data_IF_005969649441
#
_entry.id   IF_005969649441
#
_cell.length_a   1.000
_cell.length_b   1.000
_cell.length_c   1.000
_cell.angle_alpha   90.00
_cell.angle_beta   90.00
_cell.angle_gamma   90.00
#
_symmetry.space_group_name_H-M   'P 1'
#
loop_
_entity.id
_entity.type
_entity.pdbx_description
1 polymer ?
#
# COMPACT_ATOMS: atom_id res chain seq x y z
N UNK A 1 -7.68 11.84 3.80
CA UNK A 1 -8.60 10.77 4.75
C UNK A 1 -9.38 9.89 4.33
N UNK A 2 -9.60 8.72 4.30
CA UNK A 2 -11.18 7.47 3.90
C UNK A 2 -11.73 7.58 5.27
N UNK A 3 -13.55 7.51 4.20
CA UNK A 3 -14.20 7.37 4.95
C UNK A 3 -15.81 6.12 4.74
N UNK A 4 -16.33 5.68 4.96
CA UNK A 4 -17.64 4.74 5.06
C UNK A 4 -17.64 4.74 3.35
N UNK A 5 -17.56 6.34 2.80
CA UNK A 5 -18.24 5.99 1.58
C UNK A 5 -17.31 5.95 0.29
N UNK A 6 -16.10 6.45 0.93
CA UNK A 6 -15.18 5.51 0.26
C UNK A 6 -14.61 4.16 0.49
N UNK A 7 -14.90 4.04 1.52
CA UNK A 7 -14.51 2.38 2.24
C UNK A 7 -15.02 1.64 1.09
N UNK A 8 -16.83 2.04 1.12
CA UNK A 8 -18.01 1.30 0.35
C UNK A 8 -17.36 1.21 -1.38
N UNK A 9 -16.95 2.18 -2.05
CA UNK A 9 -16.41 2.95 -3.37
C UNK A 9 -15.07 1.54 -3.48
N UNK A 10 -13.95 1.80 -2.41
CA UNK A 10 -13.04 0.49 -2.58
C UNK A 10 -13.31 -0.62 -2.40
N UNK A 11 -14.24 -1.11 -1.88
CA UNK A 11 -14.98 -2.51 -1.58
C UNK A 11 -15.43 -3.16 -3.11
N UNK A 12 -16.49 -2.30 -3.69
CA UNK A 12 -17.34 -2.53 -4.89
C UNK A 12 -16.18 -2.91 -6.07
N UNK A 13 -14.83 -1.93 -6.02
CA UNK A 13 -13.78 -1.68 -7.04
C UNK A 13 -13.00 -3.21 -6.59
N UNK A 14 -12.92 -3.50 -5.84
CA UNK A 14 -12.05 -4.73 -5.37
C UNK A 14 -13.57 -5.95 -5.80
N UNK A 15 -14.58 -6.13 -5.32
CA UNK A 15 -15.66 -7.07 -6.01
C UNK A 15 -15.62 -7.43 -7.47
N UNK A 16 -15.58 -5.89 -7.93
CA UNK A 16 -16.08 -5.65 -9.25
C UNK A 16 -14.34 -6.66 -10.12
N UNK A 17 -13.17 -6.19 -9.80
CA UNK A 17 -12.01 -6.34 -10.54
C UNK A 17 -11.40 -7.81 -9.50
N UNK A 18 -11.08 -8.02 -8.71
CA UNK A 18 -11.32 -9.71 -8.01
C UNK A 18 -12.03 -10.32 -7.32
N UNK A 19 -13.21 -10.81 -8.24
CA UNK A 19 -14.18 -11.56 -7.82
C UNK A 19 -13.71 -12.56 -7.02
N UNK A 20 -12.84 -13.00 -6.77
CA UNK A 20 -11.86 -14.29 -6.35
C UNK A 20 -11.51 -13.75 -4.94
N UNK A 21 -11.19 -12.14 -4.56
CA UNK A 21 -10.84 -11.79 -3.61
C UNK A 21 -11.95 -11.09 -2.42
N UNK A 22 -13.13 -11.55 -2.58
CA UNK A 22 -14.64 -10.81 -2.38
C UNK A 22 -14.30 -11.39 -1.13
N UNK A 23 -14.59 -10.43 0.30
CA UNK A 23 -14.34 -10.67 1.63
C UNK A 23 -15.82 -11.76 1.87
N UNK A 24 -15.35 -13.13 2.15
CA UNK A 24 -16.74 -13.95 2.72
C UNK A 24 -17.13 -13.27 4.31
N UNK A 25 -15.99 -12.65 4.70
CA UNK A 25 -16.44 -12.24 6.47
C UNK A 25 -15.51 -10.55 7.02
N UNK A 26 -16.65 -9.99 7.21
CA UNK A 26 -15.86 -8.38 7.42
C UNK A 26 -16.13 -8.07 8.37
N UNK A 27 -16.20 -7.19 9.45
CA UNK A 27 -15.90 -6.33 10.46
C UNK A 27 -15.02 -5.76 10.95
N UNK A 28 -15.30 -4.58 12.16
CA UNK A 28 -14.37 -3.63 13.01
C UNK A 28 -13.53 -4.64 13.79
N UNK A 29 -13.67 -5.43 14.12
CA UNK A 29 -12.11 -6.01 15.09
C UNK A 29 -11.92 -7.64 15.12
N UNK A 30 -11.48 -8.08 15.15
CA UNK A 30 -11.49 -9.72 15.16
C UNK A 30 -12.03 -10.23 16.84
N UNK A 31 -12.50 -11.78 16.74
CA UNK A 31 -12.49 -12.53 15.31
C UNK A 31 -13.63 -11.78 14.25
N UNK A 32 -13.51 -12.02 13.27
CA UNK A 32 -14.60 -11.59 12.03
C UNK A 32 -15.93 -12.41 11.90
N UNK A 33 -17.11 -12.05 12.25
CA UNK A 33 -18.35 -13.38 12.53
C UNK A 33 -19.10 -12.91 11.67
N UNK A 34 -19.38 -11.47 11.07
CA UNK A 34 -19.86 -10.97 10.15
C UNK A 34 -20.10 -11.68 8.60
N UNK A 35 -21.07 -12.08 8.22
CA UNK A 35 -20.44 -12.05 6.57
C UNK A 35 -20.78 -10.98 6.00
N UNK A 36 -19.63 -11.07 4.32
CA UNK A 36 -19.93 -9.59 3.54
C UNK A 36 -20.95 -9.89 3.16
N UNK A 37 -21.68 -8.80 2.12
CA UNK A 37 -22.36 -9.02 1.14
C UNK A 37 -22.10 -7.80 -0.22
N UNK A 38 -21.73 -8.55 -0.92
CA UNK A 38 -21.07 -7.62 -2.34
C UNK A 38 -22.60 -7.18 -2.64
N UNK A 39 -23.58 -7.30 -2.52
CA UNK A 39 -24.92 -6.75 -2.82
C UNK A 39 -25.13 -5.08 -1.93
N UNK A 40 -24.42 -5.53 -0.97
CA UNK A 40 -25.12 -4.48 0.08
C UNK A 40 -23.79 -3.76 0.77
N UNK A 41 -23.30 -3.73 0.40
CA UNK A 41 -21.46 -3.01 0.66
C UNK A 41 -22.11 -2.22 1.99
N UNK A 42 -22.96 -1.64 1.68
CA UNK A 42 -22.81 -0.63 3.12
C UNK A 42 -23.70 -0.79 4.25
N UNK A 43 -24.15 -1.76 4.03
CA UNK A 43 -24.79 -2.59 5.44
C UNK A 43 -23.25 -3.10 5.98
N UNK A 44 -22.56 -4.20 5.42
CA UNK A 44 -21.44 -4.87 5.54
C UNK A 44 -20.47 -3.72 6.34
N UNK A 45 -20.18 -2.14 5.70
CA UNK A 45 -19.60 -1.47 6.45
C UNK A 45 -20.32 -0.58 7.74
N UNK A 46 -21.24 -0.99 8.31
CA UNK A 46 -22.13 -0.47 9.28
C UNK A 46 -21.49 -0.08 10.55
N UNK A 47 -20.90 -0.81 11.13
CA UNK A 47 -20.37 -1.14 12.38
C UNK A 47 -18.70 -0.63 12.16
N UNK A 48 -18.35 -0.14 11.04
CA UNK A 48 -16.92 0.41 10.85
C UNK A 48 -16.53 2.09 11.28
N UNK A 49 -16.00 1.58 12.78
CA UNK A 49 -15.83 3.04 13.53
C UNK A 49 -14.46 3.78 13.57
N UNK A 50 -13.63 2.69 13.36
CA UNK A 50 -11.60 2.78 13.05
C UNK A 50 -11.07 2.02 12.05
N UNK A 51 -11.29 0.81 12.34
CA UNK A 51 -10.75 0.01 11.47
C UNK A 51 -12.25 -1.07 10.78
N UNK A 52 -12.12 -1.35 9.13
CA UNK A 52 -12.78 -2.08 8.60
C UNK A 52 -11.78 -3.66 7.94
N UNK A 53 -12.06 -4.65 8.97
CA UNK A 53 -11.12 -5.58 8.77
C UNK A 53 -11.79 -6.34 7.70
N UNK A 54 -11.44 -7.62 7.02
CA UNK A 54 -11.73 -8.30 5.70
C UNK A 54 -10.84 -9.46 5.85
N UNK A 55 -11.62 -10.85 5.57
CA UNK A 55 -10.85 -11.90 5.05
C UNK A 55 -11.83 -12.66 3.85
N UNK A 56 -11.21 -13.48 2.89
CA UNK A 56 -11.67 -14.08 2.52
C UNK A 56 -10.91 -15.55 2.30
N UNK A 57 -11.58 -16.67 1.95
CA UNK A 57 -11.05 -17.87 2.08
C UNK A 57 -10.50 -18.79 1.08
N UNK A 58 -10.76 -18.55 -0.03
CA UNK A 58 -9.91 -19.29 -1.42
C UNK A 58 -10.36 -18.32 -2.79
N UNK A 59 -8.82 -17.77 -2.77
CA UNK A 59 -7.93 -17.53 -1.87
C UNK A 59 -7.73 -17.28 -0.64
N UNK A 60 -6.78 -17.51 -0.07
CA UNK A 60 -7.31 -16.99 1.81
C UNK A 60 -6.54 -15.23 1.12
N UNK A 61 -7.56 -14.63 1.53
CA UNK A 61 -7.02 -12.60 1.50
C UNK A 61 -7.36 -12.12 2.59
N UNK A 62 -7.09 -11.33 2.98
CA UNK A 62 -7.24 -10.52 4.32
C UNK A 62 -7.07 -9.12 3.51
N UNK A 63 -7.47 -7.97 4.52
CA UNK A 63 -7.03 -6.96 4.61
C UNK A 63 -7.84 -6.06 5.57
N UNK A 64 -7.38 -4.77 5.48
CA UNK A 64 -8.27 -3.85 6.80
C UNK A 64 -7.44 -1.85 6.14
N UNK A 65 -9.08 -1.23 5.94
CA UNK A 65 -8.93 0.09 5.82
C UNK A 65 -8.87 0.89 7.50
N UNK A 66 -7.97 1.59 7.64
CA UNK A 66 -8.02 2.28 8.99
C UNK A 66 -8.17 3.61 9.04
N UNK A 67 -8.91 4.25 9.34
CA UNK A 67 -8.99 5.53 9.61
C UNK A 67 -8.26 6.58 10.77
N UNK A 68 -7.85 7.91 10.44
CA UNK A 68 -7.28 8.68 11.52
C UNK A 68 -7.85 9.78 12.28
N UNK A 69 -9.34 9.37 11.91
CA UNK A 69 -10.44 10.85 12.63
C UNK A 69 -11.29 9.39 13.26
N UNK A 70 -10.66 8.79 14.70
CA UNK A 70 -11.62 7.73 15.62
C UNK A 70 -12.56 9.23 15.88
N UNK A 71 -13.83 8.16 16.58
CA UNK A 71 -14.71 9.29 17.66
C UNK A 71 -14.20 10.05 18.71
N UNK A 72 -14.63 10.90 19.11
CA UNK A 72 -14.02 11.44 20.19
C UNK A 72 -13.59 10.58 21.38
N UNK A 73 -14.05 9.78 21.57
CA UNK A 73 -14.15 8.72 22.64
C UNK A 73 -12.93 7.53 22.73
N UNK A 74 -12.34 7.49 21.42
CA UNK A 74 -11.32 7.16 20.59
C UNK A 74 -9.93 7.40 20.65
N UNK A 75 -9.92 8.78 20.85
CA UNK A 75 -8.82 9.89 20.36
C UNK A 75 -7.34 9.40 21.07
N UNK A 76 -7.72 9.19 22.39
CA UNK A 76 -6.42 8.47 22.48
C UNK A 76 -5.63 7.22 22.41
N UNK A 77 -6.36 6.33 21.76
CA UNK A 77 -6.10 4.88 21.57
C UNK A 77 -5.39 5.62 19.80
N UNK A 78 -5.17 6.33 19.45
CA UNK A 78 -4.55 6.39 17.95
C UNK A 78 -4.37 7.87 17.42
N UNK A 79 -3.55 8.60 18.72
CA UNK A 79 -3.24 10.19 18.56
C UNK A 79 -1.75 10.33 18.01
N UNK A 80 -1.60 9.07 17.27
CA UNK A 80 -0.17 9.36 16.40
C UNK A 80 -0.73 8.92 14.86
N UNK A 81 -1.65 8.54 14.77
CA UNK A 81 -2.10 7.77 13.34
C UNK A 81 -2.46 9.26 12.47
N UNK A 82 -2.00 9.77 11.79
CA UNK A 82 -2.37 10.80 10.85
C UNK A 82 -2.57 10.87 9.59
N UNK A 83 -2.32 9.39 9.10
CA UNK A 83 -2.74 8.91 7.74
C UNK A 83 -3.42 7.97 7.81
N UNK A 84 -4.40 7.58 7.11
CA UNK A 84 -5.50 6.34 6.93
C UNK A 84 -4.48 5.48 6.20
N UNK A 85 -4.58 4.01 7.13
CA UNK A 85 -4.07 2.99 5.99
C UNK A 85 -5.03 1.96 5.68
N UNK A 86 -4.62 1.52 4.12
CA UNK A 86 -5.04 0.56 3.43
C UNK A 86 -4.55 -0.41 3.23
N UNK A 87 -4.57 -2.16 4.02
CA UNK A 87 -3.64 -3.13 3.81
C UNK A 87 -4.45 -4.42 2.98
N UNK A 88 -4.09 -4.57 1.88
CA UNK A 88 -4.86 -5.76 1.35
C UNK A 88 -3.34 -6.77 0.93
N UNK A 89 -3.70 -8.42 1.26
CA UNK A 89 -2.66 -9.20 1.27
C UNK A 89 -3.59 -10.57 1.11
N UNK A 90 -2.69 -11.35 -0.05
CA UNK A 90 -3.04 -12.57 -0.73
C UNK A 90 -2.43 -13.36 -0.54
N UNK A 91 -2.54 -14.43 -0.25
CA UNK A 91 -1.74 -15.57 0.33
C UNK A 91 -1.08 -16.51 -0.90
N UNK A 92 -2.11 -16.58 -1.77
CA UNK A 92 -1.51 -16.91 -3.22
C UNK A 92 -2.03 -16.03 -4.14
N UNK A 93 -0.62 -15.12 -4.03
CA UNK A 93 -0.78 -13.56 -4.97
C UNK A 93 -0.01 -14.19 -6.13
N UNK A 94 0.16 -15.15 -6.32
CA UNK A 94 0.74 -15.77 -7.92
C UNK A 94 -0.73 -15.89 -9.03
N UNK A 95 -1.71 -16.28 -8.27
CA UNK A 95 -3.03 -16.73 -9.05
C UNK A 95 -3.80 -15.70 -9.68
N UNK A 96 -3.25 -14.42 -9.27
CA UNK A 96 -4.24 -13.17 -9.56
C UNK A 96 -3.43 -12.37 -10.86
N UNK A 97 -4.23 -11.98 -11.67
CA UNK A 97 -4.37 -11.25 -12.95
C UNK A 97 -3.49 -10.00 -12.68
N UNK A 98 -2.29 -9.67 -13.20
CA UNK A 98 -1.30 -8.63 -12.97
C UNK A 98 -2.24 -7.20 -13.17
N UNK A 99 -2.36 -7.60 -14.30
CA UNK A 99 -3.76 -6.10 -14.24
C UNK A 99 -4.87 -5.78 -13.84
N UNK A 100 -5.34 -6.58 -13.36
CA UNK A 100 -6.57 -6.38 -12.25
C UNK A 100 -5.81 -6.25 -10.80
N UNK A 101 -4.87 -6.36 -10.41
CA UNK A 101 -3.89 -6.04 -9.08
C UNK A 101 -3.40 -5.09 -9.44
N UNK A 102 -3.45 -4.53 -10.30
CA UNK A 102 -2.33 -2.84 -10.64
C UNK A 102 -3.68 -2.09 -10.46
N UNK A 103 -4.94 -2.65 -11.18
CA UNK A 103 -6.03 -1.75 -11.08
C UNK A 103 -6.67 -0.98 -10.00
N UNK A 104 -6.80 -2.84 -8.96
CA UNK A 104 -7.63 -2.49 -7.54
C UNK A 104 -6.38 -1.27 -6.89
N UNK A 105 -4.91 -1.26 -6.97
CA UNK A 105 -4.05 -0.46 -6.98
C UNK A 105 -4.33 0.72 -6.60
N UNK A 106 -4.38 1.44 -7.94
CA UNK A 106 -4.93 2.29 -8.61
C UNK A 106 -5.92 2.84 -8.40
N UNK A 107 -7.20 2.47 -8.35
CA UNK A 107 -8.85 2.73 -8.48
C UNK A 107 -8.32 3.19 -6.47
N UNK A 108 -8.02 1.95 -5.71
CA UNK A 108 -7.98 2.62 -4.52
C UNK A 108 -7.04 3.96 -4.25
N UNK A 109 -5.75 4.19 -4.87
CA UNK A 109 -4.89 5.63 -4.87
C UNK A 109 -6.15 6.47 -5.38
N UNK A 110 -6.44 6.47 -6.09
CA UNK A 110 -7.72 7.59 -6.50
C UNK A 110 -9.03 7.29 -5.44
N UNK A 111 -9.49 7.10 -5.39
CA UNK A 111 -10.44 6.74 -4.75
C UNK A 111 -10.41 7.27 -2.99
N UNK A 112 -9.11 7.23 -2.23
CA UNK A 112 -8.84 7.74 -1.13
C UNK A 112 -7.69 9.09 -1.09
N UNK A 113 -7.39 9.31 -2.74
CA UNK A 113 -6.36 10.31 -2.46
C UNK A 113 -5.24 10.15 -1.60
N UNK A 114 -4.55 8.80 -1.87
CA UNK A 114 -3.51 7.86 -1.24
C UNK A 114 -1.85 9.18 -1.64
N UNK A 115 -1.74 9.61 -0.49
CA UNK A 115 -0.29 10.29 -0.34
C UNK A 115 0.88 9.14 -1.09
N UNK A 116 0.54 7.96 -0.74
CA UNK A 116 1.65 6.90 -0.92
C UNK A 116 0.79 5.48 -1.08
N UNK A 117 1.16 4.67 -2.39
CA UNK A 117 0.77 3.23 -1.88
C UNK A 117 1.85 2.44 -2.87
N UNK A 118 1.60 1.31 -2.67
CA UNK A 118 2.66 0.54 -3.60
C UNK A 118 1.98 -1.39 -3.32
N UNK A 119 2.15 -1.83 -4.48
CA UNK A 119 1.80 -2.78 -4.84
C UNK A 119 3.53 -3.73 -4.91
N UNK A 120 3.56 -5.14 -4.21
CA UNK A 120 4.57 -6.03 -3.99
C UNK A 120 4.28 -7.85 -4.16
N UNK A 121 4.94 -8.48 -4.27
CA UNK A 121 5.42 -9.88 -4.04
C UNK A 121 6.52 -9.62 -3.16
N UNK A 122 6.60 -10.36 -1.99
CA UNK A 122 7.57 -10.37 -0.93
C UNK A 122 8.12 -11.98 -1.14
N UNK A 123 9.69 -11.99 -1.44
CA UNK A 123 10.04 -12.82 -1.75
C UNK A 123 11.57 -12.71 -0.33
N UNK A 124 12.29 -14.42 -0.46
CA UNK A 124 13.24 -14.36 -0.05
C UNK A 124 14.41 -13.00 -0.11
N UNK A 125 15.03 -12.66 -0.90
CA UNK A 125 15.54 -11.83 -1.14
C UNK A 125 14.86 -10.36 -1.09
N UNK A 126 13.80 -10.36 -1.43
CA UNK A 126 13.69 -8.76 -0.38
C UNK A 126 12.96 -8.45 1.04
N UNK A 127 12.91 -9.99 1.18
CA UNK A 127 13.10 -9.98 2.94
C UNK A 127 14.44 -9.77 3.61
N UNK A 128 15.70 -10.45 2.92
CA UNK A 128 17.15 -9.73 3.12
C UNK A 128 16.62 -8.35 2.81
N UNK A 129 16.92 -7.75 1.58
CA UNK A 129 17.06 -6.27 1.58
C UNK A 129 16.40 -5.30 2.04
N UNK A 130 14.98 -5.83 2.66
CA UNK A 130 14.13 -5.18 3.18
C UNK A 130 14.33 -4.85 4.79
N UNK A 131 15.14 -6.16 5.43
CA UNK A 131 15.40 -5.80 6.77
C UNK A 131 16.65 -4.89 6.67
N UNK A 132 17.60 -4.81 5.76
CA UNK A 132 18.90 -4.13 5.50
C UNK A 132 18.12 -2.33 5.31
N UNK A 133 17.06 -2.69 4.51
CA UNK A 133 16.46 -1.03 4.27
C UNK A 133 15.63 0.18 5.03
N UNK A 134 15.27 -1.23 6.55
CA UNK A 134 14.43 -0.74 7.89
C UNK A 134 13.02 -1.35 7.03
N UNK A 135 12.76 -1.62 5.59
CA UNK A 135 11.48 -1.19 5.27
C UNK A 135 10.53 -2.69 5.84
N UNK A 136 11.29 -3.69 6.14
CA UNK A 136 10.24 -4.71 6.83
C UNK A 136 10.61 -4.82 8.47
N UNK A 137 8.88 -5.70 9.38
CA UNK A 137 8.78 -5.83 10.42
C UNK A 137 9.17 -7.12 10.62
N UNK A 138 10.15 -7.97 11.51
CA UNK A 138 9.93 -9.36 11.44
C UNK A 138 8.79 -9.56 12.44
N UNK A 139 7.50 -10.21 11.74
CA UNK A 139 6.78 -10.81 12.89
C UNK A 139 6.78 -11.96 13.47
N UNK A 140 7.17 -12.04 14.31
CA UNK A 140 7.18 -13.34 16.44
C UNK A 140 8.67 -13.58 15.71
N UNK A 141 9.09 -14.15 16.77
CA UNK A 141 10.25 -14.84 16.83
C UNK A 141 10.54 -16.39 15.87
N UNK A 142 9.69 -16.74 15.07
CA UNK A 142 9.99 -17.57 14.38
C UNK A 142 10.13 -16.91 12.70
N UNK A 143 10.01 -16.04 12.35
CA UNK A 143 10.34 -15.33 11.41
C UNK A 143 9.39 -15.65 10.08
N UNK A 144 8.33 -15.51 9.94
CA UNK A 144 7.45 -16.51 9.57
C UNK A 144 6.65 -15.50 8.68
N UNK A 145 6.22 -13.59 9.67
CA UNK A 145 4.97 -13.10 9.28
C UNK A 145 6.67 -12.20 8.77
N UNK A 146 7.00 -11.90 7.64
CA UNK A 146 7.36 -10.72 6.77
C UNK A 146 6.41 -9.59 6.70
N UNK A 147 6.54 -8.67 7.50
CA UNK A 147 5.37 -7.20 7.14
C UNK A 147 5.69 -6.22 6.67
N UNK A 148 5.72 -5.45 5.65
CA UNK A 148 5.75 -3.94 5.75
C UNK A 148 4.60 -3.18 6.38
N UNK A 149 5.15 -2.33 7.26
CA UNK A 149 4.30 -1.40 7.70
C UNK A 149 5.25 -0.04 7.17
N UNK A 150 4.09 0.81 6.63
CA UNK A 150 4.70 2.17 6.60
C UNK A 150 3.45 2.80 7.63
N UNK A 151 4.14 3.89 8.86
CA UNK A 151 3.57 4.93 9.25
C UNK A 151 3.86 6.19 8.96
N UNK A 152 3.11 7.30 9.67
CA UNK A 152 3.69 8.99 9.20
C UNK A 152 5.05 8.85 10.09
N UNK A 153 5.12 8.88 10.98
CA UNK A 153 6.46 8.79 11.98
C UNK A 153 7.34 8.67 10.70
N UNK A 154 7.22 7.69 10.29
CA UNK A 154 8.52 6.87 9.54
C UNK A 154 8.86 7.33 8.47
N UNK A 155 7.47 7.81 7.70
CA UNK A 155 7.35 8.47 6.17
C UNK A 155 7.61 9.95 6.47
N UNK A 156 7.97 10.48 7.44
CA UNK A 156 8.75 11.98 7.59
C UNK A 156 10.24 12.15 7.82
N UNK A 157 10.63 11.05 7.75
CA UNK A 157 12.34 10.64 7.82
C UNK A 157 12.98 10.29 6.67
N UNK A 158 11.97 9.38 6.02
CA UNK A 158 12.85 8.06 4.69
C UNK A 158 11.52 7.93 4.30
N UNK A 159 11.73 6.98 2.89
CA UNK A 159 10.97 5.84 1.93
C UNK A 159 12.02 5.17 2.57
N UNK A 160 11.28 3.84 2.90
CA UNK A 160 12.11 2.44 2.90
C UNK A 160 13.02 2.21 2.28
N UNK A 161 11.93 1.91 0.94
CA UNK A 161 12.64 0.87 -0.38
C UNK A 161 11.41 1.44 -1.55
N UNK A 162 12.04 1.06 -2.93
CA UNK A 162 11.14 1.62 -3.85
C UNK A 162 10.09 -0.44 -4.08
N UNK A 163 9.23 -0.13 -4.44
CA UNK A 163 8.65 -1.67 -4.61
C UNK A 163 8.35 -1.72 -5.89
N UNK A 164 7.26 -2.88 -6.25
CA UNK A 164 7.80 -3.14 -7.76
C UNK A 164 6.47 -1.71 -8.65
N UNK A 165 5.36 -2.05 -8.04
CA UNK A 165 4.65 -0.76 -8.26
C UNK A 165 4.64 0.07 -7.32
N UNK A 166 4.86 1.73 -7.79
CA UNK A 166 4.44 2.38 -6.87
C UNK A 166 3.81 3.54 -6.98
N UNK A 167 2.66 3.97 -6.46
CA UNK A 167 1.56 5.09 -6.59
C UNK A 167 1.64 6.63 -6.19
N UNK A 168 2.69 7.50 -6.20
CA UNK A 168 2.85 8.82 -5.66
C UNK A 168 1.78 9.83 -6.06
N UNK A 169 1.35 10.44 -4.58
CA UNK A 169 0.20 11.06 -4.76
C UNK A 169 1.08 12.92 -4.42
N UNK A 170 0.39 14.18 -4.41
CA UNK A 170 1.16 15.36 -4.37
C UNK A 170 2.12 15.50 -3.19
N UNK A 171 1.84 14.65 -2.06
CA UNK A 171 3.64 15.02 -1.34
C UNK A 171 4.84 14.55 -1.68
N UNK A 172 4.73 13.49 -2.34
CA UNK A 172 5.95 12.91 -3.22
C UNK A 172 5.94 12.91 -4.30
N UNK A 173 4.75 14.16 -5.27
CA UNK A 173 4.83 14.52 -7.02
C UNK A 173 5.52 15.98 -6.31
N UNK A 174 5.65 16.28 -5.23
CA UNK A 174 5.79 17.90 -4.97
C UNK A 174 7.62 17.34 -4.46
N UNK A 175 7.99 16.03 -3.40
CA UNK A 175 9.52 16.01 -3.39
C UNK A 175 10.12 15.62 -4.45
N UNK A 176 9.74 15.23 -5.66
CA UNK A 176 10.75 14.17 -6.36
C UNK A 176 10.04 15.43 -7.72
N UNK A 177 9.16 16.02 -7.89
CA UNK A 177 9.16 16.73 -9.05
C UNK A 177 8.04 15.72 -10.31
N UNK A 178 6.92 16.57 -10.84
CA UNK A 178 6.64 15.53 -11.38
C UNK A 178 7.30 15.27 -12.92
N UNK A 179 8.27 15.65 -13.51
CA UNK A 179 8.59 15.88 -14.37
C UNK A 179 10.18 15.08 -14.26
N UNK A 180 10.73 14.69 -13.08
CA UNK A 180 11.59 13.66 -12.76
C UNK A 180 11.12 12.57 -12.30
N UNK A 181 9.85 12.10 -11.75
CA UNK A 181 8.96 11.01 -11.97
C UNK A 181 8.67 10.29 -13.41
N UNK A 182 8.19 11.42 -13.97
CA UNK A 182 7.65 10.50 -15.45
C UNK A 182 8.26 10.11 -16.32
N UNK A 183 9.69 10.75 -15.90
CA UNK A 183 11.14 10.07 -16.71
C UNK A 183 12.22 9.23 -16.11
N UNK A 184 11.38 8.71 -15.01
CA UNK A 184 11.93 7.43 -14.74
C UNK A 184 12.61 6.52 -15.39
N UNK A 185 13.41 5.40 -15.41
CA UNK A 185 14.11 4.82 -15.86
C UNK A 185 13.14 3.33 -15.87
N UNK A 186 12.13 3.38 -15.63
CA UNK A 186 10.96 1.80 -15.25
C UNK A 186 10.39 1.19 -16.45
N UNK A 187 9.88 -0.09 -16.16
CA UNK A 187 9.21 -0.49 -17.31
C UNK A 187 7.93 0.58 -17.75
N UNK A 188 7.32 0.53 -16.85
CA UNK A 188 6.42 1.78 -16.88
C UNK A 188 5.53 3.07 -15.97
N UNK A 189 5.67 4.08 -16.62
CA UNK A 189 5.46 5.20 -15.66
C UNK A 189 4.27 6.02 -16.17
N UNK A 190 3.32 6.12 -15.80
CA UNK A 190 1.50 6.62 -15.76
C UNK A 190 1.57 7.85 -14.80
N UNK A 191 0.74 9.12 -15.52
CA UNK A 191 -0.07 10.05 -14.71
C UNK A 191 -1.29 9.39 -14.89
N UNK A 192 -1.58 9.75 -13.49
CA UNK A 192 -3.63 8.84 -13.47
C UNK A 192 -4.28 10.23 -13.89
N UNK A 193 -5.29 10.23 -14.09
CA UNK A 193 -6.50 11.99 -13.86
C UNK A 193 -7.27 12.56 -12.81
N UNK A 194 -6.54 11.19 -11.79
CA UNK A 194 -6.50 11.81 -10.56
C UNK A 194 -5.16 12.73 -10.03
N UNK A 195 -4.09 13.36 -10.96
CA UNK A 195 -2.76 13.93 -10.50
C UNK A 195 -1.83 13.00 -9.95
N UNK A 196 -2.15 11.27 -9.83
CA UNK A 196 -1.33 10.53 -8.69
C UNK A 196 -0.03 9.87 -10.40
N UNK A 197 0.99 9.84 -10.09
CA UNK A 197 2.20 9.27 -10.91
C UNK A 197 2.18 8.17 -10.29
N UNK A 198 2.09 6.54 -11.33
CA UNK A 198 2.45 5.71 -10.94
C UNK A 198 3.69 5.15 -11.77
N UNK A 199 4.79 4.17 -10.97
CA UNK A 199 6.16 3.56 -11.34
C UNK A 199 6.12 2.03 -10.87
N UNK A 200 6.32 1.38 -12.18
CA UNK A 200 6.54 -0.45 -12.45
C UNK A 200 7.74 -0.33 -12.62
N UNK A 201 8.32 -0.80 -12.53
CA UNK A 201 9.73 -1.85 -12.22
C UNK A 201 9.91 -2.71 -14.06
N UNK A 202 8.85 -4.05 -13.89
CA UNK A 202 8.91 -4.74 -14.76
C UNK A 202 7.43 -4.75 -14.81
N UNK A 203 7.81 -5.41 -16.41
CA UNK A 203 6.18 -6.18 -16.63
C UNK A 203 5.17 -7.00 -15.79
N UNK A 204 6.25 -7.79 -14.90
CA UNK A 204 5.08 -8.40 -13.95
C UNK A 204 5.77 -8.45 -12.66
N UNK A 205 4.91 -8.21 -10.99
CA UNK A 205 5.33 -8.58 -10.21
C UNK A 205 6.22 -10.04 -9.32
N UNK A 206 5.76 -10.80 -10.56
CA UNK A 206 5.74 -12.10 -10.43
C UNK A 206 7.67 -12.44 -10.99
N UNK A 207 7.84 -11.32 -11.62
CA UNK A 207 9.62 -11.21 -12.22
C UNK A 207 10.52 -11.14 -10.64
N UNK A 208 10.02 -10.51 -9.29
CA UNK A 208 10.59 -11.09 -8.33
C UNK A 208 11.36 -12.07 -7.87
N UNK A 209 10.23 -13.50 -8.17
CA UNK A 209 10.23 -14.88 -8.49
C UNK A 209 11.31 -15.16 -9.26
N UNK A 210 10.78 -14.78 -10.33
CA UNK A 210 11.35 -15.55 -11.81
C UNK A 210 12.80 -15.13 -11.73
N UNK A 211 12.83 -13.39 -11.84
CA UNK A 211 14.18 -12.79 -12.19
C UNK A 211 14.51 -11.64 -11.10
N UNK A 212 14.33 -12.13 -10.46
CA UNK A 212 14.79 -11.05 -8.91
C UNK A 212 16.33 -10.17 -9.34
N UNK A 213 17.38 -10.11 -9.60
CA UNK A 213 18.10 -9.43 -10.05
C UNK A 213 18.42 -8.48 -11.26
N UNK A 214 17.14 -8.65 -12.62
CA UNK A 214 16.38 -8.15 -13.23
C UNK A 214 15.86 -7.17 -12.31
N UNK A 215 14.96 -6.88 -11.58
CA UNK A 215 13.86 -6.35 -10.88
C UNK A 215 14.73 -5.51 -9.77
N UNK A 216 15.72 -5.56 -9.11
CA UNK A 216 16.58 -5.26 -8.41
C UNK A 216 17.31 -4.32 -8.87
N UNK A 217 17.59 -4.66 -10.34
CA UNK A 217 18.95 -3.72 -11.02
C UNK A 217 17.88 -2.79 -11.64
N UNK A 218 16.67 -2.89 -12.33
CA UNK A 218 15.51 -2.07 -12.29
C UNK A 218 15.24 -0.57 -10.84
N UNK A 219 15.04 -0.84 -9.92
CA UNK A 219 15.00 -0.69 -8.95
C UNK A 219 15.72 0.53 -8.42
N UNK A 220 17.00 -0.16 -8.36
CA UNK A 220 18.30 0.71 -8.00
C UNK A 220 18.26 1.96 -8.52
N UNK A 221 18.33 1.72 -10.76
CA UNK A 221 18.53 2.81 -11.36
C UNK A 221 16.95 3.88 -11.11
N UNK A 222 16.33 3.13 -10.67
CA UNK A 222 15.17 4.12 -9.96
C UNK A 222 15.41 4.94 -9.29
N UNK A 223 15.76 4.62 -7.68
CA UNK A 223 16.14 5.02 -6.92
C UNK A 223 17.16 6.03 -6.82
N UNK A 224 18.43 5.98 -7.99
CA UNK A 224 19.49 6.98 -8.39
C UNK A 224 18.72 7.73 -9.32
N UNK A 225 18.04 7.62 -10.16
CA UNK A 225 17.51 8.52 -11.00
C UNK A 225 16.24 9.63 -10.00
N UNK A 226 15.58 9.37 -8.88
CA UNK A 226 14.86 9.81 -7.93
C UNK A 226 15.64 10.61 -7.02
N UNK A 227 16.76 9.64 -7.00
CA UNK A 227 18.08 10.92 -5.58
C UNK A 227 17.39 9.90 -4.71
N UNK A 228 18.98 9.35 -4.07
CA UNK A 228 18.81 8.29 -2.70
C UNK A 228 19.20 8.69 -1.94
N UNK A 229 18.66 10.01 -1.76
CA UNK A 229 18.51 10.83 -0.31
C UNK A 229 17.29 10.98 0.66
N UNK A 230 16.31 10.34 -0.92
CA UNK A 230 14.81 9.89 -0.29
C UNK A 230 14.60 9.02 0.42
N UNK A 231 15.39 8.21 -0.20
CA UNK A 231 15.05 6.37 0.49
C UNK A 231 16.16 5.98 1.67
N UNK A 232 15.57 5.27 2.54
CA UNK A 232 16.49 4.45 3.61
C UNK A 232 18.21 4.42 3.16
N UNK A 233 19.04 4.84 3.86
CA UNK A 233 20.46 4.07 3.53
C UNK A 233 20.92 3.98 5.10
N UNK A 234 21.69 3.26 5.16
CA UNK A 234 22.63 2.66 6.64
C UNK A 234 23.60 3.63 6.71
N UNK A 235 23.64 4.28 7.97
CA UNK A 235 24.41 5.22 8.07
C UNK A 235 23.94 6.81 7.68
N UNK A 236 23.05 7.34 7.08
CA UNK A 236 22.68 8.15 6.72
C UNK A 236 21.31 8.70 7.68
N UNK A 237 22.00 10.15 7.84
CA UNK A 237 21.41 11.25 9.15
C UNK A 237 20.41 11.99 8.27
N UNK A 238 20.54 12.22 7.09
CA UNK A 238 19.88 13.66 6.48
C UNK A 238 18.76 13.09 5.15
N UNK A 239 17.88 12.91 4.97
CA UNK A 239 16.58 12.84 4.25
C UNK A 239 16.15 13.86 3.91
N UNK A 240 15.61 13.60 2.06
CA UNK A 240 14.61 14.25 1.51
C UNK A 240 13.51 13.61 2.08
N UNK A 241 12.63 14.16 2.69
CA UNK A 241 11.25 13.79 3.11
C UNK A 241 9.88 14.79 2.58
N UNK A 242 8.78 14.37 2.32
CA UNK A 242 7.54 15.18 1.96
C UNK A 242 7.07 15.57 3.06
N UNK A 243 6.21 16.62 2.31
CA UNK A 243 5.82 17.71 3.43
C UNK A 243 4.35 17.62 3.47
N UNK A 244 3.87 16.67 4.43
CA UNK A 244 2.43 16.29 4.63
C UNK A 244 1.69 17.91 5.30
N UNK A 245 0.35 17.52 4.59
CA UNK A 245 -0.88 18.46 4.99
C UNK A 245 -1.69 17.22 5.39
N UNK A 246 -2.15 17.51 6.94
CA UNK A 246 -3.16 16.51 7.57
C UNK A 246 -4.59 18.12 7.86
N UNK A 247 -5.60 18.23 7.41
CA UNK A 247 -6.83 18.32 7.61
C UNK A 247 -6.94 18.93 9.15
N UNK A 248 -7.38 19.82 9.82
CA UNK A 248 -7.21 20.21 11.05
C UNK A 248 -8.69 19.91 11.66
#
# INVERSE_FOLDING_TARGET
MTDRVKGASMMRLLCETLPQCVPAKAGGHEPLRTGFDPSNIEASLGDWRISFLWKTRKPHSAGSIWMVDPPPELVNHVANLRHSKIIFRVEDFRALDVRAVISVAVDWAKVSNADIGFVHLFTDPDAVRGIKNGGFILGNRKGRDNSVMWSTPRLKEYIPDLYWLMVFGPPYIDLFTRDRLLSAPAHEVRELDSGHITIQLTESYLDLETDYPRVAAVRDRVIEHLGPDAFFAEGRTEYRTPKFTFPR
#
